data_IF_989640951587
#
_entry.id   IF_989640951587
#
_cell.length_a   1.000
_cell.length_b   1.000
_cell.length_c   1.000
_cell.angle_alpha   90.00
_cell.angle_beta   90.00
_cell.angle_gamma   90.00
#
_symmetry.space_group_name_H-M   'P 1'
#
loop_
_entity.id
_entity.type
_entity.pdbx_description
1 polymer ?
#
# COMPACT_ATOMS: atom_id res chain seq x y z
N UNK A 1 33.10 31.03 -9.80
CA UNK A 1 31.48 30.86 -9.09
C UNK A 1 31.08 29.58 -8.98
N UNK A 2 31.72 28.69 -8.94
CA UNK A 2 31.25 26.98 -8.84
C UNK A 2 31.07 26.31 -7.90
N UNK A 3 31.06 26.53 -6.37
CA UNK A 3 31.44 26.26 -5.45
C UNK A 3 30.31 26.04 -4.73
N UNK A 4 29.41 26.61 -5.43
CA UNK A 4 27.51 26.45 -4.05
C UNK A 4 27.18 25.89 -4.51
N UNK A 5 26.78 24.56 -5.82
CA UNK A 5 26.31 23.21 -5.75
C UNK A 5 26.85 22.24 -4.71
N UNK A 6 28.08 22.24 -4.98
CA UNK A 6 29.47 21.52 -4.05
C UNK A 6 29.23 21.43 -2.77
N UNK A 7 29.14 22.67 -2.45
CA UNK A 7 28.97 23.28 -0.91
C UNK A 7 27.97 22.48 -0.33
N UNK A 8 27.11 23.63 -0.97
CA UNK A 8 25.58 22.93 -0.79
C UNK A 8 25.21 21.48 -0.57
N UNK A 9 25.21 20.72 -1.52
CA UNK A 9 25.54 19.41 -1.19
C UNK A 9 26.27 18.32 -0.40
N UNK A 10 27.48 19.22 0.17
CA UNK A 10 28.78 18.78 0.97
C UNK A 10 27.64 18.67 2.53
N UNK A 11 26.69 20.02 2.82
CA UNK A 11 26.55 20.44 3.89
C UNK A 11 24.61 19.54 4.27
N UNK A 12 24.10 19.63 2.94
CA UNK A 12 22.82 19.28 3.26
C UNK A 12 21.98 18.29 2.52
N UNK A 13 23.33 17.27 2.31
CA UNK A 13 22.65 16.02 0.97
C UNK A 13 21.60 14.90 2.21
N UNK A 14 22.10 15.04 2.83
CA UNK A 14 20.42 14.30 3.69
C UNK A 14 19.52 14.83 3.99
N UNK A 15 19.00 15.97 4.21
CA UNK A 15 18.10 16.89 3.88
C UNK A 15 17.58 16.80 2.47
N UNK A 16 18.19 16.78 1.30
CA UNK A 16 17.70 16.62 0.12
C UNK A 16 17.07 15.59 -0.56
N UNK A 17 18.18 14.25 0.10
CA UNK A 17 17.93 13.17 -0.54
C UNK A 17 16.55 12.44 0.60
N UNK A 18 16.16 13.07 1.65
CA UNK A 18 15.10 12.71 2.46
C UNK A 18 14.04 13.31 1.80
N UNK A 19 13.48 15.02 1.07
CA UNK A 19 12.96 15.77 1.08
C UNK A 19 12.80 14.94 -0.92
N UNK A 20 13.53 14.28 -1.58
CA UNK A 20 13.33 13.89 -2.84
C UNK A 20 12.55 12.35 -2.47
N UNK A 21 13.04 11.82 -1.33
CA UNK A 21 12.29 10.31 -1.23
C UNK A 21 11.17 10.71 -1.01
N UNK A 22 10.68 11.45 -0.19
CA UNK A 22 9.14 11.73 -0.09
C UNK A 22 8.39 12.52 -0.90
N UNK A 23 9.22 13.34 -1.69
CA UNK A 23 8.44 13.80 -3.22
C UNK A 23 8.19 13.03 -4.09
N UNK A 24 9.09 11.72 -4.34
CA UNK A 24 8.76 11.03 -5.40
C UNK A 24 7.38 9.70 -4.50
N UNK A 25 7.24 9.70 -3.56
CA UNK A 25 6.09 9.26 -3.30
C UNK A 25 4.86 9.60 -3.05
N UNK A 26 4.77 10.89 -2.54
CA UNK A 26 4.06 11.60 -2.92
C UNK A 26 3.28 11.64 -4.63
N UNK A 27 4.20 11.99 -5.51
CA UNK A 27 4.11 11.81 -6.95
C UNK A 27 3.49 10.28 -7.48
N UNK A 28 4.37 8.88 -6.64
CA UNK A 28 3.73 7.94 -6.95
C UNK A 28 1.66 7.66 -6.21
N UNK A 29 1.72 8.32 -5.37
CA UNK A 29 0.87 8.35 -4.63
C UNK A 29 -0.08 8.68 -5.54
N UNK A 30 -0.23 9.77 -5.97
CA UNK A 30 -1.26 11.09 -6.30
C UNK A 30 -1.46 10.71 -7.95
N UNK A 31 -0.50 10.18 -8.52
CA UNK A 31 -0.32 9.76 -10.08
C UNK A 31 -0.42 8.32 -10.37
N UNK A 32 -0.46 7.20 -9.08
CA UNK A 32 -0.86 5.65 -9.33
C UNK A 32 -2.23 5.59 -10.07
N UNK A 33 -3.36 6.14 -10.06
CA UNK A 33 -4.26 6.10 -10.72
C UNK A 33 -4.47 6.19 -12.15
N UNK A 34 -3.53 7.03 -12.54
CA UNK A 34 -3.15 7.68 -13.85
C UNK A 34 -2.53 6.59 -15.00
N UNK A 35 -2.26 5.43 -14.54
CA UNK A 35 -1.80 4.41 -14.82
C UNK A 35 -2.76 3.41 -15.97
N UNK A 36 -3.93 3.64 -15.31
CA UNK A 36 -5.85 2.93 -16.39
C UNK A 36 -5.72 4.01 -17.34
N UNK A 37 -5.02 4.87 -17.33
CA UNK A 37 -5.60 5.64 -18.55
C UNK A 37 -4.55 6.17 -19.89
N UNK A 38 -4.65 6.54 -21.02
CA UNK A 38 -3.84 6.60 -21.98
C UNK A 38 -2.68 7.65 -22.10
N UNK A 39 -2.51 8.20 -21.26
CA UNK A 39 -1.89 9.62 -21.17
C UNK A 39 -0.57 9.77 -20.79
N UNK A 40 0.20 9.96 -21.62
CA UNK A 40 2.21 9.83 -22.05
C UNK A 40 2.57 10.34 -20.99
N UNK A 41 2.45 11.93 -20.56
CA UNK A 41 2.99 12.56 -20.18
C UNK A 41 3.38 11.54 -18.63
N UNK A 42 2.05 11.80 -18.03
CA UNK A 42 1.73 11.75 -16.15
C UNK A 42 2.47 10.30 -16.24
N UNK A 43 2.43 9.39 -17.53
CA UNK A 43 2.86 7.89 -17.16
C UNK A 43 4.54 7.66 -17.46
N UNK A 44 5.17 8.55 -17.85
CA UNK A 44 6.95 8.65 -18.39
C UNK A 44 6.98 8.99 -16.19
N UNK A 45 6.27 10.11 -16.54
CA UNK A 45 6.51 10.73 -14.63
C UNK A 45 6.67 9.50 -13.59
N UNK A 46 5.23 8.71 -13.98
CA UNK A 46 4.92 7.80 -12.88
C UNK A 46 6.27 6.86 -13.39
N UNK A 47 6.66 6.52 -14.50
CA UNK A 47 7.92 5.59 -14.56
C UNK A 47 8.97 5.90 -13.73
N UNK A 48 9.35 7.21 -14.28
CA UNK A 48 10.64 7.56 -13.44
C UNK A 48 10.50 8.04 -11.96
N UNK A 49 9.28 8.19 -11.54
CA UNK A 49 9.34 8.28 -10.07
C UNK A 49 9.56 6.73 -9.39
N UNK A 50 8.65 5.98 -9.78
CA UNK A 50 8.67 4.79 -9.79
C UNK A 50 10.26 4.20 -9.25
N UNK A 51 11.20 4.10 -10.66
CA UNK A 51 12.65 3.61 -10.55
C UNK A 51 13.46 4.32 -9.35
N UNK A 52 13.69 5.66 -9.18
CA UNK A 52 13.72 6.80 -8.53
C UNK A 52 13.71 6.37 -6.79
N UNK A 53 12.32 5.58 -7.00
CA UNK A 53 12.13 5.90 -5.34
C UNK A 53 12.72 4.92 -4.60
N UNK A 54 13.09 3.90 -4.77
CA UNK A 54 13.63 2.73 -4.33
C UNK A 54 15.24 3.14 -4.19
N UNK A 55 15.35 3.32 -4.95
CA UNK A 55 17.11 4.26 -5.04
C UNK A 55 17.85 5.22 -4.42
N UNK A 56 16.34 6.07 -4.33
CA UNK A 56 17.03 7.40 -3.53
C UNK A 56 16.92 6.79 -2.43
N UNK A 57 15.93 6.25 -1.94
CA UNK A 57 15.37 6.03 -0.50
C UNK A 57 16.36 4.69 0.03
N UNK A 58 17.05 4.17 -0.61
CA UNK A 58 18.42 2.32 -0.50
C UNK A 58 19.44 3.67 -0.26
N UNK A 59 19.78 4.41 -1.38
CA UNK A 59 21.35 5.58 -1.00
C UNK A 59 21.09 6.38 0.33
N UNK A 60 20.12 6.91 0.58
CA UNK A 60 19.69 7.84 1.74
C UNK A 60 19.76 6.99 2.69
N UNK A 61 19.43 5.76 3.17
CA UNK A 61 20.19 5.03 4.24
C UNK A 61 21.10 4.58 4.15
N UNK A 62 21.88 4.39 3.30
CA UNK A 62 23.28 3.56 2.82
C UNK A 62 24.14 4.93 3.24
N UNK A 63 24.02 5.93 2.85
CA UNK A 63 24.69 7.35 3.29
C UNK A 63 24.45 7.39 4.51
N UNK A 64 23.10 7.92 5.63
CA UNK A 64 23.14 7.54 6.53
C UNK A 64 24.20 6.73 7.28
N UNK A 65 23.93 5.38 6.96
CA UNK A 65 24.94 4.20 7.83
C UNK A 65 26.03 4.94 7.78
N UNK A 66 26.48 4.83 6.64
CA UNK A 66 27.73 5.66 6.58
C UNK A 66 28.65 6.38 7.34
N UNK A 67 27.80 7.61 6.81
CA UNK A 67 27.87 9.04 7.66
C UNK A 67 28.00 8.61 9.50
N UNK A 68 26.53 8.03 10.07
CA UNK A 68 27.03 7.70 10.90
C UNK A 68 28.05 6.62 11.69
N UNK A 69 28.57 5.82 10.77
CA UNK A 69 29.66 5.42 11.23
C UNK A 69 31.37 6.95 11.17
N UNK A 70 31.41 7.55 10.58
CA UNK A 70 32.46 8.66 10.29
C UNK A 70 32.14 9.53 11.26
N UNK A 71 31.06 10.29 11.06
CA UNK A 71 30.78 11.27 12.18
C UNK A 71 30.18 10.97 13.21
N UNK A 72 30.70 12.10 14.68
CA UNK A 72 30.13 12.37 15.38
C UNK A 72 28.51 12.45 15.73
N UNK A 73 28.09 11.96 16.47
CA UNK A 73 26.50 11.47 16.62
C UNK A 73 25.73 13.14 16.88
N UNK A 74 26.38 14.51 17.66
CA UNK A 74 25.82 15.44 18.45
C UNK A 74 25.14 16.38 17.32
N UNK A 75 26.27 16.35 15.84
CA UNK A 75 25.69 17.70 15.18
C UNK A 75 24.22 16.55 14.15
N UNK A 76 23.73 15.80 14.32
CA UNK A 76 22.66 15.51 13.61
C UNK A 76 21.95 14.54 14.23
N UNK A 77 21.24 14.42 15.48
CA UNK A 77 20.45 14.07 15.86
C UNK A 77 19.15 13.24 15.39
N UNK A 78 18.59 13.99 14.58
CA UNK A 78 17.23 13.91 13.76
C UNK A 78 17.46 12.88 12.74
N UNK A 79 18.80 12.55 12.16
CA UNK A 79 19.16 11.65 10.89
C UNK A 79 18.51 10.30 11.38
N UNK A 80 18.64 10.44 13.12
CA UNK A 80 18.54 8.64 13.43
C UNK A 80 17.13 8.86 13.34
N UNK A 81 16.38 9.38 13.09
CA UNK A 81 14.81 9.53 12.99
C UNK A 81 14.52 9.58 11.34
N UNK A 82 15.27 9.86 11.10
CA UNK A 82 14.78 9.87 9.42
C UNK A 82 15.18 8.69 8.42
N UNK A 83 15.86 7.46 9.33
CA UNK A 83 16.38 6.59 8.56
C UNK A 83 14.90 5.67 9.00
N UNK A 84 14.44 5.32 9.38
CA UNK A 84 13.13 4.74 9.95
C UNK A 84 12.33 5.09 8.89
N UNK A 85 11.98 6.40 8.61
CA UNK A 85 11.28 7.14 7.92
C UNK A 85 11.43 6.38 6.25
N UNK A 86 12.93 6.62 5.89
CA UNK A 86 13.31 6.09 4.91
C UNK A 86 12.42 4.59 4.30
N UNK A 87 12.81 3.24 5.54
CA UNK A 87 12.09 2.11 5.45
C UNK A 87 10.56 2.31 5.05
N UNK A 88 9.47 3.33 5.86
CA UNK A 88 8.16 3.22 5.91
C UNK A 88 8.33 3.90 4.37
N UNK A 89 9.20 4.87 3.68
CA UNK A 89 9.11 5.09 2.23
C UNK A 89 9.34 4.11 1.51
N UNK A 90 10.32 3.54 1.87
CA UNK A 90 10.19 1.63 0.73
C UNK A 90 9.36 1.20 0.54
N UNK A 91 8.17 1.07 2.16
CA UNK A 91 6.82 0.58 2.27
C UNK A 91 6.15 0.45 1.00
N UNK A 92 6.42 2.37 0.14
CA UNK A 92 5.71 2.22 -1.10
C UNK A 92 4.29 2.75 -0.51
N UNK A 93 3.61 3.67 -1.65
CA UNK A 93 2.37 3.43 -1.82
C UNK A 93 1.32 2.07 -1.84
N UNK A 94 0.04 2.44 -1.69
CA UNK A 94 -0.69 0.78 -1.79
C UNK A 94 -1.21 0.28 -3.13
N UNK A 95 -1.25 1.60 -3.92
CA UNK A 95 -1.82 1.72 -5.10
C UNK A 95 -0.74 0.79 -6.19
N UNK A 96 0.47 0.76 -5.88
CA UNK A 96 1.46 0.34 -6.80
C UNK A 96 2.38 -0.59 -6.29
N UNK A 97 2.54 -1.63 -6.68
CA UNK A 97 3.39 -2.69 -6.16
C UNK A 97 4.42 -3.09 -6.95
N UNK A 98 4.05 -3.25 -8.40
CA UNK A 98 4.45 -3.09 -9.78
C UNK A 98 4.34 -2.65 -10.84
N UNK A 99 5.53 -2.33 -11.44
CA UNK A 99 4.93 -1.61 -12.51
C UNK A 99 5.03 -2.63 -13.92
N UNK A 100 5.56 -3.65 -13.90
CA UNK A 100 5.37 -4.70 -14.99
C UNK A 100 5.20 -6.15 -13.70
N UNK A 101 4.48 -7.41 -14.81
CA UNK A 101 4.28 -8.18 -14.49
C UNK A 101 5.57 -9.14 -13.89
N UNK A 102 6.11 -9.12 -14.67
CA UNK A 102 7.55 -9.50 -14.64
C UNK A 102 8.57 -9.05 -13.02
N UNK A 103 8.17 -8.03 -12.64
CA UNK A 103 8.72 -7.24 -11.54
C UNK A 103 8.54 -7.98 -10.13
N UNK A 104 6.96 -9.11 -10.31
CA UNK A 104 6.63 -9.63 -9.35
C UNK A 104 7.42 -10.72 -8.96
N UNK A 105 7.95 -11.05 -10.25
CA UNK A 105 8.20 -12.43 -9.87
C UNK A 105 10.17 -12.20 -8.95
N UNK A 106 10.52 -11.22 -9.21
CA UNK A 106 11.93 -10.98 -8.57
C UNK A 106 11.58 -10.62 -7.04
N UNK A 107 10.19 -10.76 -6.03
CA UNK A 107 10.35 -10.80 -4.96
C UNK A 107 11.36 -11.15 -4.02
N UNK A 108 12.51 -11.97 -4.20
CA UNK A 108 13.16 -12.19 -3.93
C UNK A 108 14.36 -11.41 -3.25
N UNK A 109 14.96 -10.72 -4.73
CA UNK A 109 15.54 -9.88 -4.30
C UNK A 109 14.86 -8.21 -3.77
N UNK A 110 13.81 -8.23 -3.94
CA UNK A 110 13.24 -7.11 -3.02
C UNK A 110 13.63 -7.79 -1.36
N UNK A 111 12.96 -8.90 -0.94
CA UNK A 111 13.22 -9.44 0.08
C UNK A 111 14.69 -9.10 0.68
N UNK A 112 16.01 -9.68 -0.28
CA UNK A 112 17.54 -9.24 -0.04
C UNK A 112 17.30 -7.84 0.58
N UNK A 113 17.13 -6.82 -0.50
CA UNK A 113 17.52 -5.33 -0.41
C UNK A 113 16.47 -4.87 0.89
N UNK A 114 15.54 -5.31 1.57
CA UNK A 114 14.87 -5.03 2.66
C UNK A 114 15.76 -5.59 3.97
N UNK A 115 16.02 -6.55 3.56
CA UNK A 115 17.11 -6.99 5.33
C UNK A 115 18.17 -6.00 5.29
N UNK A 116 18.72 -6.11 3.97
CA UNK A 116 19.78 -5.00 4.17
C UNK A 116 19.72 -3.57 4.71
N UNK A 117 18.44 -2.89 3.81
CA UNK A 117 17.76 -2.12 4.65
C UNK A 117 17.56 -1.78 5.81
N UNK A 118 16.91 -2.78 6.50
CA UNK A 118 16.19 -3.02 8.02
C UNK A 118 17.82 -2.97 9.17
N UNK A 119 18.56 -3.58 8.77
CA UNK A 119 20.21 -3.56 8.90
C UNK A 119 20.73 -2.64 9.25
N UNK A 120 20.93 -1.64 8.10
CA UNK A 120 21.26 -0.47 7.84
C UNK A 120 20.68 0.44 8.96
N UNK A 121 19.24 0.81 8.91
CA UNK A 121 18.36 1.57 9.70
C UNK A 121 18.35 1.30 11.44
N UNK A 122 18.60 -0.13 11.34
CA UNK A 122 18.69 -0.92 13.39
C UNK A 122 20.25 -0.10 13.43
N UNK A 123 21.31 -0.51 12.10
CA UNK A 123 22.57 0.40 13.12
C UNK A 123 22.25 1.60 13.22
N UNK A 124 21.66 2.84 12.32
CA UNK A 124 21.59 3.73 12.77
C UNK A 124 20.92 4.42 14.07
N UNK A 125 20.39 3.64 14.15
CA UNK A 125 19.37 3.67 15.81
C UNK A 125 20.21 2.82 16.77
N UNK A 126 20.78 1.93 16.40
CA UNK A 126 21.44 1.47 17.91
C UNK A 126 22.72 2.26 18.05
N UNK A 127 23.32 3.05 17.35
CA UNK A 127 24.50 4.03 17.33
C UNK A 127 23.94 5.47 18.11
N UNK A 128 22.77 5.65 17.81
CA UNK A 128 22.14 6.52 18.18
C UNK A 128 21.67 6.68 19.32
N UNK A 129 21.37 5.31 19.99
CA UNK A 129 20.81 5.15 21.40
C UNK A 129 21.94 4.32 21.84
N UNK A 130 23.35 3.90 21.49
CA UNK A 130 24.17 3.92 22.61
C UNK A 130 25.49 4.99 23.03
N UNK A 131 25.50 6.01 22.01
CA UNK A 131 26.03 7.21 21.80
C UNK A 131 25.65 8.22 22.93
N UNK A 132 24.09 8.94 22.80
CA UNK A 132 23.64 10.06 22.96
C UNK A 132 23.04 9.43 25.08
N UNK A 133 24.15 9.58 25.54
CA UNK A 133 23.52 9.39 26.92
C UNK A 133 22.15 10.02 27.56
N UNK A 134 21.36 9.05 28.67
CA UNK A 134 19.85 9.37 28.76
C UNK A 134 19.72 11.00 29.26
N UNK A 135 19.40 11.73 28.80
CA UNK A 135 18.58 12.90 28.74
C UNK A 135 17.07 12.66 28.72
N UNK A 136 15.95 12.97 29.74
CA UNK A 136 14.45 12.76 29.35
C UNK A 136 14.04 13.26 28.20
N UNK A 137 14.47 14.69 27.46
CA UNK A 137 14.02 14.97 26.33
C UNK A 137 14.83 13.79 24.68
N UNK A 138 15.63 13.38 24.88
CA UNK A 138 16.16 12.29 24.00
C UNK A 138 15.18 11.09 24.28
N UNK A 139 14.47 10.42 25.14
CA UNK A 139 13.89 9.43 25.63
C UNK A 139 12.47 9.74 24.56
N UNK A 140 11.60 10.74 24.37
CA UNK A 140 10.09 10.69 23.48
C UNK A 140 11.11 10.72 22.30
N UNK A 141 12.17 11.12 21.74
CA UNK A 141 12.25 11.03 20.19
C UNK A 141 13.02 9.72 19.83
N UNK A 142 13.32 8.72 21.00
CA UNK A 142 13.83 7.55 20.38
C UNK A 142 12.55 6.68 20.53
N UNK A 143 11.35 6.82 21.30
CA UNK A 143 10.54 6.03 21.47
C UNK A 143 9.71 6.52 19.72
N UNK A 144 9.43 7.23 19.78
CA UNK A 144 9.14 8.12 18.07
C UNK A 144 10.25 7.25 17.09
N UNK A 145 11.41 7.74 17.21
CA UNK A 145 11.75 6.63 16.12
C UNK A 145 11.93 5.34 16.25
N UNK A 146 11.79 4.37 17.34
CA UNK A 146 11.11 3.04 17.32
C UNK A 146 9.82 2.69 17.19
N UNK A 147 8.76 3.24 17.12
CA UNK A 147 7.52 3.23 16.45
C UNK A 147 7.65 3.37 15.26
N UNK A 148 8.52 4.51 14.49
CA UNK A 148 8.83 4.21 13.03
C UNK A 148 9.09 3.57 12.54
N UNK A 149 10.49 3.10 12.85
CA UNK A 149 11.12 1.82 12.60
C UNK A 149 10.38 0.37 12.69
N UNK A 150 9.56 0.46 13.60
CA UNK A 150 8.53 -0.93 13.59
C UNK A 150 7.60 -1.30 13.02
N UNK A 151 6.82 0.11 12.62
CA UNK A 151 6.07 0.70 11.45
C UNK A 151 6.42 0.35 10.25
N UNK A 152 7.81 0.96 9.60
CA UNK A 152 8.32 0.66 8.24
C UNK A 152 8.79 -0.35 7.96
N UNK A 153 9.68 -1.70 9.40
CA UNK A 153 9.64 -2.70 9.03
C UNK A 153 8.41 -3.30 8.56
N UNK A 154 7.47 -2.97 8.97
CA UNK A 154 5.72 -3.88 8.58
C UNK A 154 5.52 -3.67 7.49
N UNK A 155 5.48 -2.23 7.14
CA UNK A 155 4.86 -1.79 5.88
C UNK A 155 5.75 -1.96 4.45
N UNK A 156 7.25 -2.24 4.68
CA UNK A 156 8.11 -2.79 3.94
C UNK A 156 8.44 -4.29 3.31
N UNK A 157 7.49 -5.13 4.59
CA UNK A 157 7.21 -6.61 4.85
C UNK A 157 5.93 -6.76 3.95
N UNK A 158 4.90 -6.23 4.00
CA UNK A 158 3.81 -6.00 3.25
C UNK A 158 3.82 -5.65 2.21
N UNK A 159 4.55 -4.77 1.39
CA UNK A 159 5.20 -4.73 0.15
C UNK A 159 5.55 -6.02 -0.62
N UNK A 160 6.84 -6.70 0.02
CA UNK A 160 7.39 -8.12 -0.16
C UNK A 160 6.14 -9.15 -0.13
N UNK A 161 5.65 -9.25 0.52
CA UNK A 161 4.55 -10.36 1.19
C UNK A 161 3.72 -9.71 -0.15
N UNK A 162 3.16 -8.22 -0.78
CA UNK A 162 2.17 -8.79 -2.16
C UNK A 162 2.83 -9.01 -3.02
N UNK A 163 3.64 -8.53 -3.75
CA UNK A 163 5.14 -9.25 -4.52
C UNK A 163 5.01 -10.77 -4.78
N UNK A 164 5.41 -11.37 -3.61
CA UNK A 164 5.17 -12.80 -3.46
C UNK A 164 3.61 -13.25 -3.96
N UNK A 165 2.28 -12.85 -3.13
CA UNK A 165 1.24 -13.01 -3.23
C UNK A 165 0.62 -12.80 -5.13
N UNK A 166 1.04 -11.57 -5.27
CA UNK A 166 1.04 -11.39 -6.80
C UNK A 166 1.52 -12.36 -7.86
N UNK A 167 2.75 -13.13 -7.69
CA UNK A 167 2.96 -14.53 -8.54
C UNK A 167 1.87 -15.81 -8.47
N UNK A 168 1.80 -15.83 -10.08
CA UNK A 168 0.82 -16.87 -10.33
C UNK A 168 1.08 -18.30 -9.37
N UNK A 169 2.19 -18.78 -9.22
CA UNK A 169 2.28 -19.55 -8.09
C UNK A 169 1.87 -19.89 -7.06
N UNK A 170 2.38 -18.31 -6.33
CA UNK A 170 1.14 -18.19 -4.80
C UNK A 170 0.03 -18.64 -5.44
N UNK A 171 -1.01 -17.84 -6.03
CA UNK A 171 -2.32 -17.59 -6.70
C UNK A 171 -2.13 -19.55 -6.51
N UNK A 172 -1.84 -20.39 -7.64
CA UNK A 172 -2.16 -21.01 -7.68
C UNK A 172 -2.19 -22.23 -6.03
N UNK A 173 -0.93 -21.70 -5.40
CA UNK A 173 -1.11 -22.72 -4.16
C UNK A 173 -2.09 -21.86 -2.95
N UNK A 174 -2.75 -20.75 -2.90
CA UNK A 174 -3.82 -20.80 -2.22
C UNK A 174 -4.98 -20.87 -2.82
N UNK A 175 -5.34 -21.46 -4.38
CA UNK A 175 -6.38 -21.75 -4.68
C UNK A 175 -6.30 -23.53 -3.93
N UNK A 176 -5.37 -24.18 -4.06
CA UNK A 176 -5.33 -25.75 -3.86
C UNK A 176 -5.69 -26.04 -2.25
N UNK A 177 -5.57 -24.78 -1.32
CA UNK A 177 -5.97 -24.83 0.08
C UNK A 177 -7.40 -24.32 0.68
N UNK A 178 -7.80 -23.82 -0.70
CA UNK A 178 -9.49 -23.33 -0.44
C UNK A 178 -10.28 -24.31 -0.34
N UNK A 179 -10.97 -24.77 0.70
CA UNK A 179 -12.37 -25.34 0.25
C UNK A 179 -13.32 -24.92 -0.40
N UNK A 180 -13.92 -25.59 -1.17
CA UNK A 180 -14.54 -25.65 -2.69
C UNK A 180 -15.99 -24.58 -2.04
N UNK A 181 -15.74 -23.05 -2.23
CA UNK A 181 -16.96 -22.27 -1.93
C UNK A 181 -18.07 -22.68 -2.13
N UNK A 182 -19.41 -23.06 -1.21
CA UNK A 182 -20.50 -23.26 -1.29
C UNK A 182 -20.79 -21.71 -1.64
N UNK A 183 -21.01 -21.10 -2.75
CA UNK A 183 -21.87 -20.10 -3.02
C UNK A 183 -23.61 -19.77 -2.79
N UNK A 184 -23.97 -20.25 -1.86
CA UNK A 184 -25.25 -20.06 -1.74
C UNK A 184 -25.99 -18.73 -0.67
N UNK A 185 -25.10 -17.87 -1.09
CA UNK A 185 -25.40 -16.43 -0.51
C UNK A 185 -25.75 -15.27 -1.66
N UNK A 186 -27.35 -15.85 -1.87
CA UNK A 186 -27.91 -14.55 -2.22
C UNK A 186 -27.83 -13.75 -1.30
N UNK A 187 -27.33 -12.21 -1.31
CA UNK A 187 -27.76 -11.29 -0.73
C UNK A 187 -29.16 -10.50 -0.93
N UNK A 188 -29.96 -10.96 0.51
CA UNK A 188 -31.38 -10.71 0.06
C UNK A 188 -31.92 -9.03 0.11
N UNK A 189 -30.63 -7.92 0.11
CA UNK A 189 -30.69 -6.68 0.03
C UNK A 189 -29.79 -5.85 -1.09
N UNK A 190 -30.24 -6.82 -2.28
CA UNK A 190 -29.77 -5.57 -3.44
C UNK A 190 -31.03 -4.49 -3.97
N UNK A 191 -30.99 -3.46 -3.02
CA UNK A 191 -31.37 -2.07 -3.48
C UNK A 191 -30.27 -1.55 -3.76
N UNK A 192 -29.33 -1.76 -4.46
CA UNK A 192 -28.19 -1.10 -4.46
C UNK A 192 -27.97 -0.40 -6.29
N UNK A 193 -27.42 0.70 -6.51
CA UNK A 193 -27.42 1.29 -7.75
C UNK A 193 -26.65 0.10 -8.69
N UNK A 194 -27.10 0.01 -10.04
CA UNK A 194 -26.85 -0.73 -10.93
C UNK A 194 -24.97 -1.28 -10.97
N UNK A 195 -24.22 -0.37 -11.07
CA UNK A 195 -23.22 -0.15 -10.92
C UNK A 195 -22.61 -1.14 -9.52
N UNK A 196 -23.23 -1.38 -8.40
CA UNK A 196 -22.72 -1.83 -7.17
C UNK A 196 -23.12 -3.17 -7.32
N UNK A 197 -24.39 -3.46 -7.76
CA UNK A 197 -25.08 -4.47 -8.08
C UNK A 197 -23.76 -5.44 -8.97
N UNK A 198 -23.27 -5.08 -10.06
CA UNK A 198 -22.61 -6.11 -11.07
C UNK A 198 -20.86 -5.99 -10.24
N UNK A 199 -20.64 -5.05 -9.72
CA UNK A 199 -19.63 -4.88 -8.33
C UNK A 199 -19.33 -6.25 -7.34
N UNK A 200 -20.96 -6.27 -6.98
CA UNK A 200 -20.72 -7.62 -6.29
C UNK A 200 -20.60 -8.67 -6.56
N UNK A 201 -21.26 -8.81 -8.11
CA UNK A 201 -21.24 -10.18 -8.76
C UNK A 201 -19.92 -10.63 -9.47
N UNK A 202 -19.65 -9.20 -9.88
CA UNK A 202 -17.83 -9.47 -10.37
C UNK A 202 -16.82 -10.21 -9.16
N UNK A 203 -17.26 -9.83 -7.72
CA UNK A 203 -16.59 -10.22 -6.57
C UNK A 203 -16.70 -11.57 -5.99
N UNK A 204 -18.41 -12.15 -6.53
CA UNK A 204 -18.68 -13.91 -6.43
C UNK A 204 -18.05 -14.73 -7.22
N UNK A 205 -17.87 -14.04 -8.65
CA UNK A 205 -17.47 -15.12 -9.69
C UNK A 205 -15.77 -14.92 -10.01
N UNK A 206 -15.30 -13.46 -8.76
CA UNK A 206 -13.67 -13.84 -8.88
C UNK A 206 -12.76 -15.20 -8.96
N UNK A 207 -13.16 -15.94 -8.34
CA UNK A 207 -12.39 -17.06 -8.15
C UNK A 207 -12.55 -17.69 -8.88
N UNK A 208 -13.76 -17.79 -9.71
CA UNK A 208 -13.30 -18.49 -11.40
C UNK A 208 -12.36 -18.25 -12.55
N UNK A 209 -11.89 -16.37 -12.00
CA UNK A 209 -11.32 -15.91 -12.89
C UNK A 209 -9.45 -16.55 -12.57
N UNK A 210 -9.71 -16.53 -11.00
CA UNK A 210 -8.28 -16.61 -10.38
C UNK A 210 -8.30 -18.49 -10.98
N UNK A 211 -8.66 -18.68 -11.19
CA UNK A 211 -8.80 -20.42 -11.49
C UNK A 211 -7.79 -20.84 -13.10
N UNK A 212 -9.13 -19.67 -14.12
CA UNK A 212 -8.48 -19.82 -15.24
C UNK A 212 -7.40 -19.15 -15.89
N UNK A 213 -6.85 -18.01 -14.84
CA UNK A 213 -5.52 -17.50 -14.97
C UNK A 213 -4.06 -18.45 -15.23
N UNK A 214 -4.62 -19.22 -13.41
CA UNK A 214 -3.56 -20.33 -12.92
C UNK A 214 -3.35 -21.39 -14.27
N UNK A 215 -4.17 -21.25 -14.93
CA UNK A 215 -4.57 -22.64 -15.81
C UNK A 215 -4.73 -24.00 -14.82
N UNK A 216 -5.12 -24.01 -13.48
CA UNK A 216 -5.56 -24.92 -12.85
C UNK A 216 -7.18 -25.49 -13.27
N UNK A 217 -7.28 -26.59 -13.94
CA UNK A 217 -8.19 -27.20 -14.23
C UNK A 217 -9.44 -27.01 -13.22
N UNK A 218 -10.54 -26.82 -13.95
CA UNK A 218 -11.54 -26.95 -13.44
C UNK A 218 -12.37 -27.56 -12.91
N UNK A 219 -11.73 -28.57 -13.98
CA UNK A 219 -11.84 -30.36 -14.00
C UNK A 219 -11.46 -31.07 -13.27
N UNK A 220 -10.65 -30.60 -12.39
CA UNK A 220 -9.91 -32.00 -11.43
C UNK A 220 -10.56 -31.93 -10.05
N UNK A 221 -12.11 -30.71 -10.06
CA UNK A 221 -12.61 -30.32 -9.08
C UNK A 221 -13.96 -31.06 -9.00
N UNK A 222 -14.22 -30.66 -10.23
CA UNK A 222 -15.51 -31.26 -10.61
C UNK A 222 -15.97 -33.04 -11.19
N UNK A 223 -14.90 -33.83 -10.87
CA UNK A 223 -15.05 -35.32 -11.21
C UNK A 223 -15.77 -35.55 -10.16
N UNK A 224 -15.61 -35.22 -8.72
CA UNK A 224 -16.17 -35.88 -7.55
C UNK A 224 -17.81 -35.56 -6.81
N UNK A 225 -18.18 -34.04 -7.75
CA UNK A 225 -19.79 -33.33 -7.40
C UNK A 225 -20.56 -33.94 -8.44
N UNK A 226 -21.40 -34.54 -8.62
CA UNK A 226 -22.56 -35.25 -9.20
C UNK A 226 -23.70 -34.03 -9.43
N UNK A 227 -23.22 -32.58 -9.30
CA UNK A 227 -23.94 -31.46 -10.01
C UNK A 227 -23.25 -30.84 -11.46
N UNK A 228 -24.24 -31.20 -12.55
CA UNK A 228 -23.32 -30.49 -13.71
C UNK A 228 -23.46 -29.50 -13.99
N UNK A 229 -22.33 -28.84 -14.32
CA UNK A 229 -22.03 -26.99 -14.44
C UNK A 229 -22.27 -26.11 -15.59
N UNK A 230 -22.39 -26.79 -16.30
CA UNK A 230 -23.22 -26.05 -17.94
C UNK A 230 -24.32 -25.60 -17.70
N UNK A 231 -25.20 -25.93 -16.82
CA UNK A 231 -26.95 -25.62 -17.09
C UNK A 231 -26.96 -24.13 -15.76
N UNK A 232 -25.69 -23.76 -15.12
CA UNK A 232 -25.56 -22.88 -14.45
C UNK A 232 -24.93 -21.38 -15.12
N UNK A 233 -23.60 -21.65 -15.45
CA UNK A 233 -23.41 -20.38 -16.23
C UNK A 233 -23.62 -20.18 -17.39
N UNK A 234 -24.49 -20.97 -18.06
CA UNK A 234 -25.64 -20.52 -19.34
C UNK A 234 -26.70 -19.34 -18.84
N UNK A 235 -27.00 -20.05 -17.67
CA UNK A 235 -28.21 -18.91 -17.32
C UNK A 235 -28.17 -17.78 -16.59
N UNK A 236 -27.01 -17.52 -16.08
CA UNK A 236 -25.99 -16.80 -15.10
C UNK A 236 -25.51 -15.67 -16.00
N UNK A 237 -25.87 -15.95 -17.56
CA UNK A 237 -25.06 -15.03 -18.22
C UNK A 237 -25.41 -14.67 -19.51
N UNK A 238 -26.76 -13.39 -19.25
CA UNK A 238 -26.88 -12.54 -20.57
C UNK A 238 -26.16 -12.13 -20.79
N UNK A 239 -25.65 -12.20 -22.27
CA UNK A 239 -24.40 -11.36 -23.15
C UNK A 239 -23.94 -10.31 -22.96
N UNK A 240 -24.65 -9.16 -22.36
CA UNK A 240 -24.44 -7.80 -21.97
C UNK A 240 -23.55 -7.52 -21.03
N UNK A 241 -24.48 -8.74 -20.03
CA UNK A 241 -23.84 -8.84 -18.22
C UNK A 241 -22.56 -9.44 -18.69
N UNK A 242 -22.54 -10.34 -19.45
CA UNK A 242 -21.05 -11.25 -19.54
C UNK A 242 -19.51 -9.63 -19.96
N UNK A 243 -19.89 -9.35 -20.71
CA UNK A 243 -18.78 -8.40 -21.18
C UNK A 243 -18.56 -7.48 -19.72
N UNK A 244 -19.36 -7.16 -19.16
CA UNK A 244 -19.59 -5.29 -18.09
C UNK A 244 -18.88 -6.46 -16.93
N UNK A 245 -19.29 -8.06 -16.47
CA UNK A 245 -18.69 -8.82 -15.43
C UNK A 245 -16.94 -8.86 -15.90
N UNK A 246 -16.46 -9.01 -17.16
CA UNK A 246 -15.42 -9.33 -17.72
C UNK A 246 -14.48 -8.72 -17.57
N UNK A 247 -15.35 -7.41 -17.90
CA UNK A 247 -14.33 -6.05 -17.53
C UNK A 247 -14.58 -5.60 -15.94
N UNK A 248 -15.09 -6.25 -15.27
CA UNK A 248 -14.81 -6.46 -14.03
C UNK A 248 -13.72 -6.86 -13.11
N UNK A 249 -13.76 -8.97 -13.51
CA UNK A 249 -13.16 -9.20 -13.25
C UNK A 249 -11.68 -9.17 -13.37
N UNK A 250 -11.40 -8.68 -14.58
CA UNK A 250 -9.90 -8.16 -15.35
C UNK A 250 -9.16 -6.97 -14.71
N UNK A 251 -10.26 -5.99 -14.35
CA UNK A 251 -10.17 -4.51 -12.94
C UNK A 251 -9.71 -5.48 -11.74
N UNK A 252 -10.44 -6.60 -11.37
CA UNK A 252 -10.31 -6.94 -10.07
C UNK A 252 -8.35 -7.31 -10.20
N UNK A 253 -8.65 -8.46 -11.15
CA UNK A 253 -7.32 -9.14 -11.27
C UNK A 253 -6.01 -8.15 -11.60
N UNK A 254 -6.20 -7.09 -11.98
CA UNK A 254 -5.51 -5.99 -11.94
C UNK A 254 -4.92 -5.31 -10.76
N UNK A 255 -5.81 -5.08 -9.78
CA UNK A 255 -6.26 -5.33 -8.38
C UNK A 255 -5.05 -6.06 -7.30
N UNK A 256 -5.06 -7.71 -8.04
CA UNK A 256 -4.50 -8.45 -7.29
C UNK A 256 -2.93 -8.52 -7.70
N UNK A 257 -2.69 -8.27 -9.42
CA UNK A 257 -1.16 -8.21 -9.69
C UNK A 257 -0.81 -7.09 -9.29
N UNK A 258 -0.81 -5.92 -9.62
CA UNK A 258 -0.43 -4.79 -9.53
C UNK A 258 -0.37 -3.91 -8.16
N UNK A 259 -0.77 -4.13 -7.16
CA UNK A 259 -1.12 -3.59 -5.95
C UNK A 259 -0.94 -4.41 -4.78
N UNK A 260 -1.17 -3.68 -4.00
CA UNK A 260 -1.17 -4.29 -2.63
C UNK A 260 -2.63 -5.12 -2.17
N UNK A 261 -3.01 -5.11 -3.21
CA UNK A 261 -4.78 -5.36 -2.58
C UNK A 261 -4.80 -6.65 -2.09
N UNK A 262 -3.96 -7.86 -2.87
CA UNK A 262 -3.93 -9.63 -2.08
C UNK A 262 -3.65 -9.40 -0.86
N UNK A 263 -2.98 -8.23 -0.21
CA UNK A 263 -2.33 -8.12 1.61
C UNK A 263 -3.82 -7.43 2.16
N UNK A 264 -3.85 -6.49 1.53
CA UNK A 264 -4.61 -5.38 1.89
C UNK A 264 -5.87 -5.83 2.61
N UNK A 265 -6.58 -6.40 1.55
CA UNK A 265 -7.79 -6.80 2.22
C UNK A 265 -8.03 -8.18 3.05
N UNK A 266 -6.80 -8.51 3.76
CA UNK A 266 -7.28 -9.61 4.87
C UNK A 266 -7.05 -8.91 5.91
N UNK A 267 -7.56 -9.90 7.24
CA UNK A 267 -7.78 -9.22 8.56
C UNK A 267 -6.39 -8.92 9.12
N UNK A 268 -5.51 -8.99 8.57
CA UNK A 268 -4.12 -8.25 9.14
C UNK A 268 -3.97 -7.27 8.09
N UNK A 269 -4.12 -6.90 7.03
CA UNK A 269 -3.64 -6.20 6.29
C UNK A 269 -4.38 -4.48 6.93
N UNK A 270 -6.27 -5.31 7.07
CA UNK A 270 -7.03 -4.17 7.75
C UNK A 270 -6.45 -3.63 8.81
N UNK A 271 -6.06 -4.75 9.79
CA UNK A 271 -5.10 -4.23 11.05
C UNK A 271 -4.22 -3.15 11.21
N UNK A 272 -2.86 -3.58 10.26
CA UNK A 272 -2.01 -2.42 9.82
C UNK A 272 -2.53 -1.45 8.72
N UNK A 273 -3.94 -1.25 8.46
CA UNK A 273 -4.07 0.36 8.13
C UNK A 273 -4.67 0.77 9.18
N UNK A 274 -5.75 0.52 10.34
CA UNK A 274 -6.04 1.24 11.19
C UNK A 274 -4.68 1.48 12.32
N UNK A 275 -3.90 0.98 12.77
CA UNK A 275 -2.17 0.71 13.56
C UNK A 275 -1.48 2.44 13.12
N UNK A 276 -1.14 1.76 11.98
CA UNK A 276 -0.59 2.60 10.92
C UNK A 276 -0.50 4.17 11.14
N UNK A 277 -1.96 5.08 11.04
CA UNK A 277 -2.24 6.01 10.97
C UNK A 277 -2.12 6.60 12.13
N UNK A 278 -2.28 6.16 13.24
CA UNK A 278 -2.16 6.27 15.05
C UNK A 278 -0.77 6.15 15.26
N UNK A 279 0.26 4.96 14.69
CA UNK A 279 1.19 5.02 14.99
C UNK A 279 1.99 6.43 14.13
N UNK A 280 1.64 6.85 13.45
CA UNK A 280 2.42 7.93 12.67
C UNK A 280 2.54 9.19 13.77
N UNK A 281 0.57 9.31 13.75
CA UNK A 281 -0.07 10.60 14.94
C UNK A 281 0.71 10.63 16.12
N UNK A 282 1.56 9.39 16.92
CA UNK A 282 1.97 9.06 18.04
C UNK A 282 3.03 9.58 17.97
N UNK A 283 3.89 9.56 16.94
CA UNK A 283 5.68 9.57 16.82
C UNK A 283 4.91 11.09 16.24
N UNK A 284 4.31 12.21 16.01
CA UNK A 284 4.29 13.63 15.54
C UNK A 284 3.84 14.55 16.78
N UNK A 285 3.11 13.41 17.61
CA UNK A 285 2.74 14.03 19.12
C UNK A 285 4.75 14.04 20.12
N UNK A 286 4.84 12.64 19.80
CA UNK A 286 5.88 12.39 20.71
C UNK A 286 7.05 14.06 20.31
N UNK A 287 7.00 13.82 18.84
CA UNK A 287 8.08 14.89 17.87
C UNK A 287 7.84 16.54 18.46
N UNK A 288 6.75 16.41 18.41
CA UNK A 288 6.12 17.77 18.79
C UNK A 288 6.30 18.42 20.61
N UNK A 289 6.40 17.08 21.43
CA UNK A 289 6.84 17.38 23.17
C UNK A 289 8.28 17.18 23.48
N UNK A 290 8.96 17.41 22.22
CA UNK A 290 10.33 17.31 22.43
C UNK A 290 11.32 18.35 22.05
N UNK A 291 11.72 18.64 23.33
CA UNK A 291 12.83 20.07 23.29
C UNK A 291 12.97 20.11 21.88
N UNK A 292 13.54 21.39 21.41
CA UNK A 292 14.05 21.42 19.70
C UNK A 292 15.02 22.24 20.28
N UNK A 293 15.70 22.73 21.46
CA UNK A 293 16.79 23.17 21.88
C UNK A 293 18.24 22.05 21.79
N UNK A 294 18.95 23.25 20.39
CA UNK A 294 20.25 21.88 19.69
C UNK A 294 19.66 21.59 18.40
N UNK A 295 18.41 21.59 17.87
CA UNK A 295 18.17 21.30 16.95
C UNK A 295 18.24 22.62 15.49
N UNK A 296 18.67 21.86 14.50
CA UNK A 296 18.81 22.91 13.27
C UNK A 296 17.23 23.19 12.97
N UNK A 297 17.07 24.69 12.72
CA UNK A 297 15.27 24.97 12.66
C UNK A 297 15.16 24.15 10.86
N UNK A 298 16.17 23.83 10.35
CA UNK A 298 15.56 23.40 8.80
C UNK A 298 15.25 21.83 9.26
N UNK A 299 16.32 21.29 9.90
CA UNK A 299 15.98 19.62 10.69
C UNK A 299 14.43 19.26 11.03
N UNK A 300 14.17 20.13 12.05
CA UNK A 300 13.26 20.20 12.87
C UNK A 300 11.79 20.63 11.35
N UNK A 301 11.67 21.67 10.42
CA UNK A 301 11.14 21.47 9.52
C UNK A 301 10.52 21.08 8.67
N UNK A 302 11.58 20.17 8.36
CA UNK A 302 11.75 19.00 7.40
C UNK A 302 11.21 17.41 8.01
N UNK A 303 11.18 17.83 9.21
CA UNK A 303 10.45 16.28 10.26
C UNK A 303 9.15 16.53 10.27
N UNK A 304 8.56 17.72 10.57
CA UNK A 304 7.31 17.92 10.50
C UNK A 304 6.94 18.01 8.94
N UNK A 305 7.17 18.42 8.03
CA UNK A 305 6.45 18.16 6.85
C UNK A 305 6.65 16.79 6.43
N UNK A 306 7.56 15.37 6.83
CA UNK A 306 7.74 14.53 6.74
C UNK A 306 6.89 13.61 7.27
N UNK A 307 6.60 13.61 8.77
CA UNK A 307 5.46 13.71 9.73
C UNK A 307 3.93 13.77 9.17
N UNK A 308 3.77 15.47 8.98
CA UNK A 308 2.55 15.47 8.12
C UNK A 308 2.21 14.98 7.01
N UNK A 309 2.88 14.92 5.92
CA UNK A 309 3.00 13.97 5.03
C UNK A 309 2.45 12.73 4.90
N UNK A 310 3.46 11.93 6.11
CA UNK A 310 2.76 10.55 6.32
C UNK A 310 2.03 10.28 6.61
N UNK A 311 1.61 11.08 7.86
CA UNK A 311 -0.17 11.26 8.46
C UNK A 311 -1.68 11.42 7.38
N UNK A 312 -1.65 11.97 6.44
CA UNK A 312 -2.29 12.60 5.36
C UNK A 312 -2.00 11.23 4.51
N UNK A 313 -0.66 10.61 3.83
CA UNK A 313 -0.64 9.47 3.01
C UNK A 313 -1.47 8.28 3.78
N UNK A 314 -1.50 8.02 5.01
CA UNK A 314 -1.91 6.75 6.15
C UNK A 314 -3.26 6.98 6.09
N UNK A 315 -3.39 8.14 6.68
CA UNK A 315 -5.54 8.33 6.76
C UNK A 315 -5.99 8.35 5.47
N UNK A 316 -5.44 8.58 4.34
CA UNK A 316 -6.28 8.65 3.01
C UNK A 316 -5.82 7.24 2.34
N UNK A 317 -5.03 6.20 2.70
CA UNK A 317 -4.70 4.96 2.41
C UNK A 317 -6.07 4.02 3.29
N UNK A 318 -6.18 4.42 4.51
CA UNK A 318 -6.88 4.00 5.62
C UNK A 318 -8.42 4.17 4.78
N UNK A 319 -8.36 4.90 4.64
CA UNK A 319 -9.89 5.73 3.59
C UNK A 319 -10.48 5.01 2.72
N UNK A 320 -9.45 4.75 1.42
CA UNK A 320 -9.58 4.18 0.63
C UNK A 320 -9.40 2.70 0.76
N UNK A 321 -8.93 1.74 1.95
CA UNK A 321 -9.03 0.59 1.65
C UNK A 321 -10.33 0.68 2.33
N UNK A 322 -11.12 0.90 3.64
CA UNK A 322 -12.47 1.08 3.99
C UNK A 322 -13.62 1.08 2.96
N UNK A 323 -12.97 2.06 1.99
CA UNK A 323 -14.37 2.50 1.56
C UNK A 323 -14.06 1.21 -0.29
N UNK A 324 -13.48 0.57 -0.06
CA UNK A 324 -13.07 -0.21 -1.35
C UNK A 324 -14.17 -1.13 -1.60
N UNK A 325 -14.33 -1.60 -2.75
CA UNK A 325 -15.55 -2.77 -3.08
C UNK A 325 -14.52 -4.37 -2.39
N UNK A 326 -13.24 -4.40 -1.94
CA UNK A 326 -12.66 -5.32 -1.32
C UNK A 326 -13.21 -5.48 0.15
N UNK A 327 -13.42 -4.42 0.49
CA UNK A 327 -14.11 -4.30 2.20
C UNK A 327 -15.59 -5.01 2.36
N UNK A 328 -16.36 -4.45 1.13
CA UNK A 328 -17.67 -5.30 0.92
C UNK A 328 -17.34 -6.78 1.14
N UNK A 329 -16.37 -7.20 0.01
CA UNK A 329 -16.37 -8.38 -0.03
C UNK A 329 -16.09 -9.37 1.30
N UNK A 330 -15.16 -8.72 2.41
CA UNK A 330 -14.05 -9.25 3.04
C UNK A 330 -15.51 -8.93 4.27
N UNK A 331 -16.09 -8.09 4.66
CA UNK A 331 -17.17 -8.12 5.40
C UNK A 331 -18.47 -9.55 5.46
N UNK A 332 -18.76 -9.00 3.81
CA UNK A 332 -19.77 -10.38 3.34
C UNK A 332 -19.24 -12.03 3.76
N UNK A 333 -18.05 -12.13 3.32
CA UNK A 333 -17.43 -13.24 3.89
C UNK A 333 -17.07 -13.57 5.36
N UNK A 334 -16.88 -12.34 6.15
CA UNK A 334 -16.16 -12.60 7.54
C UNK A 334 -17.10 -13.17 8.42
N UNK A 335 -16.11 -14.04 9.50
CA UNK A 335 -17.04 -14.90 10.65
C UNK A 335 -17.70 -14.22 11.80
N UNK A 336 -17.67 -12.87 11.33
CA UNK A 336 -18.28 -12.21 12.71
C UNK A 336 -19.29 -11.19 12.63
N UNK A 337 -20.08 -12.30 13.13
CA UNK A 337 -21.97 -11.68 12.87
C UNK A 337 -22.08 -10.34 13.14
N UNK A 338 -21.66 -9.63 14.58
CA UNK A 338 -21.45 -8.56 14.67
C UNK A 338 -21.13 -7.53 13.82
N UNK A 339 -20.23 -7.74 13.28
CA UNK A 339 -19.29 -6.52 12.71
C UNK A 339 -20.20 -6.65 11.07
N UNK A 340 -20.33 -7.62 10.84
CA UNK A 340 -21.53 -7.75 9.73
C UNK A 340 -22.66 -6.82 9.70
N UNK A 341 -23.58 -7.74 11.07
CA UNK A 341 -24.34 -7.01 10.99
C UNK A 341 -24.87 -4.85 11.50
N UNK A 342 -23.45 -4.87 11.84
CA UNK A 342 -23.33 -3.01 12.29
C UNK A 342 -22.54 -2.38 10.66
N UNK A 343 -21.91 -3.17 9.33
CA UNK A 343 -21.07 -2.45 8.69
C UNK A 343 -22.47 -2.65 7.51
N UNK A 344 -23.32 -3.72 7.03
CA UNK A 344 -23.75 -4.09 6.26
C UNK A 344 -25.41 -3.23 6.58
N UNK A 345 -25.77 -3.82 7.67
CA UNK A 345 -27.34 -4.02 7.94
C UNK A 345 -28.16 -2.70 7.80
N UNK A 346 -27.01 -1.61 8.55
CA UNK A 346 -27.38 -0.02 9.21
C UNK A 346 -26.82 1.04 7.92
N UNK A 347 -26.77 0.45 7.01
CA UNK A 347 -26.02 1.37 5.60
C UNK A 347 -24.98 2.25 5.67
N UNK A 348 -24.18 1.99 6.84
CA UNK A 348 -23.18 2.69 7.49
C UNK A 348 -21.29 2.83 6.32
N UNK A 349 -21.54 1.58 5.59
CA UNK A 349 -20.62 1.37 4.87
C UNK A 349 -20.94 2.15 3.20
N UNK A 350 -22.19 1.98 3.04
CA UNK A 350 -22.88 3.00 1.94
C UNK A 350 -22.26 3.64 1.67
N UNK A 351 -22.98 4.66 3.35
CA UNK A 351 -22.69 6.12 3.58
C UNK A 351 -20.95 6.81 3.45
N UNK A 352 -20.47 5.68 4.42
CA UNK A 352 -19.08 5.95 4.30
C UNK A 352 -18.29 5.65 2.81
N UNK A 353 -18.73 5.03 1.57
CA UNK A 353 -18.34 5.12 0.56
C UNK A 353 -18.56 5.85 -0.18
N UNK A 354 -20.01 6.38 -0.16
CA UNK A 354 -20.52 7.56 -0.89
C UNK A 354 -19.77 9.12 -0.39
N UNK A 355 -19.46 9.15 0.59
CA UNK A 355 -18.66 10.41 0.91
C UNK A 355 -16.99 10.41 0.55
N UNK A 356 -16.63 9.16 1.03
CA UNK A 356 -15.29 9.01 0.46
C UNK A 356 -15.45 9.12 -1.40
N UNK A 357 -15.71 8.66 -2.16
CA UNK A 357 -16.07 8.69 -3.43
C UNK A 357 -16.68 10.24 -3.72
N UNK A 358 -17.41 10.93 -3.18
CA UNK A 358 -17.77 12.13 -3.19
C UNK A 358 -16.88 13.18 -2.98
N UNK A 359 -15.60 13.02 -2.36
CA UNK A 359 -14.54 13.15 -1.98
C UNK A 359 -13.47 13.40 -3.16
N UNK A 360 -13.45 11.86 -3.77
CA UNK A 360 -12.36 11.30 -4.91
C UNK A 360 -13.13 12.47 -6.01
N UNK A 361 -14.34 12.75 -6.06
CA UNK A 361 -15.07 13.54 -7.42
C UNK A 361 -14.65 15.16 -7.19
N UNK A 362 -14.40 15.55 -5.68
CA UNK A 362 -14.00 16.94 -5.72
C UNK A 362 -12.83 16.90 -6.31
N UNK A 363 -11.68 16.59 -5.72
CA UNK A 363 -10.60 16.14 -6.03
C UNK A 363 -10.38 16.00 -7.25
N UNK A 364 -10.59 15.10 -7.79
CA UNK A 364 -10.19 14.82 -9.25
C UNK A 364 -11.19 15.14 -10.31
N UNK A 365 -12.10 16.01 -10.17
CA UNK A 365 -13.66 16.14 -11.01
C UNK A 365 -14.34 14.90 -11.19
N UNK A 366 -15.65 15.14 -12.05
CA UNK A 366 -16.28 14.35 -12.32
C UNK A 366 -15.86 12.77 -13.55
N UNK A 367 -14.94 12.21 -13.03
CA UNK A 367 -14.41 11.04 -13.48
C UNK A 367 -14.40 9.99 -13.15
N UNK A 368 -15.08 9.30 -12.50
CA UNK A 368 -15.12 8.34 -11.67
C UNK A 368 -16.08 7.13 -12.53
N UNK A 369 -15.88 7.05 -13.74
CA UNK A 369 -16.23 5.91 -14.39
C UNK A 369 -15.10 4.61 -14.17
N UNK A 370 -14.64 4.86 -13.03
CA UNK A 370 -13.37 3.94 -12.23
C UNK A 370 -13.25 2.34 -12.96
N UNK A 371 -14.14 1.96 -13.28
CA UNK A 371 -13.84 0.42 -13.44
C UNK A 371 -14.06 -0.02 -14.66
N UNK A 372 -14.28 0.49 -15.55
CA UNK A 372 -14.23 0.06 -17.00
C UNK A 372 -12.81 0.04 -17.24
N UNK A 373 -12.75 -0.91 -18.36
CA UNK A 373 -10.79 -1.62 -18.27
C UNK A 373 -10.58 -1.06 -19.67
N UNK A 374 -9.54 -0.41 -19.51
CA UNK A 374 -8.90 0.37 -20.66
C UNK A 374 -8.38 -0.37 -21.71
N UNK A 375 -8.86 -1.42 -22.13
CA UNK A 375 -8.45 -2.57 -23.16
C UNK A 375 -6.81 -3.05 -22.99
N UNK A 376 -6.60 -2.34 -22.42
CA UNK A 376 -4.64 -2.67 -22.22
C UNK A 376 -4.04 -3.76 -21.12
N UNK A 377 -3.56 -4.53 -20.94
CA UNK A 377 -3.14 -5.19 -20.02
C UNK A 377 -1.87 -4.79 -19.86
N UNK A 378 -1.19 -2.90 -19.06
CA UNK A 378 0.60 -2.93 -19.07
C UNK A 378 0.58 -2.03 -20.34
#
# INVERSE_FOLDING_TARGET
MAAGPLELWSHQSMQILVLLSFGLQLVLFVFAGVRRREALVPRLLLWLAYIMADSTAVYAVGHMSFSSAVRPVREHQLVAFWAPFLLLHLGGPDNITAYAFQDNQLWLRHLQILVVQVLGAAYVLYKHIAFTGGGKNGDLLRIASFLMFALGVVKYSERTWALRCSTLESIRASMKTQPPAIHNHFHPQDRATEEEFHLRRGHSLFHICKFTIVDSSVLELEEDSIYRPEVYTSKFIQGIELWTLMEIQLSLLYDLLYTKAAVVHTFFGYLVRVVSPLTVTTSLLLFQFTSKDGHSTTDVTITYVLLGGAVFMETTSLLNALASSWMFAFLSATRWPWLRYIALCNERWDRLRRTVVWLHHLVKGDRYKSRRWSYTIG
#
